data_IF_468477257598
#
_entry.id   IF_468477257598
#
_cell.length_a   1.000
_cell.length_b   1.000
_cell.length_c   1.000
_cell.angle_alpha   90.00
_cell.angle_beta   90.00
_cell.angle_gamma   90.00
#
_symmetry.space_group_name_H-M   'P 1'
#
loop_
_entity.id
_entity.type
_entity.pdbx_description
1 polymer ?
#
# COMPACT_ATOMS: atom_id res chain seq x y z
N UNK A 1 20.27 3.73 28.89
CA UNK A 1 19.07 3.40 28.21
C UNK A 1 18.82 3.72 26.82
N UNK A 2 19.60 2.77 26.06
CA UNK A 2 19.42 3.16 24.54
C UNK A 2 17.99 3.17 23.98
N UNK A 3 17.74 4.17 23.29
CA UNK A 3 17.15 4.42 22.51
C UNK A 3 16.48 3.20 21.48
N UNK A 4 15.24 2.98 21.87
CA UNK A 4 14.43 1.56 20.81
C UNK A 4 15.10 1.91 19.45
N UNK A 5 15.45 1.38 18.52
CA UNK A 5 16.12 1.20 17.36
C UNK A 5 14.42 0.76 16.27
N UNK A 6 14.29 2.17 15.81
CA UNK A 6 13.37 2.57 14.86
C UNK A 6 13.29 2.20 13.24
N UNK A 7 12.56 1.60 12.47
CA UNK A 7 12.96 1.22 11.24
C UNK A 7 11.69 2.17 10.40
N UNK A 8 12.24 2.35 9.43
CA UNK A 8 11.30 2.93 8.12
C UNK A 8 10.25 1.61 7.84
N UNK A 9 9.20 1.67 7.57
CA UNK A 9 8.27 1.00 6.65
C UNK A 9 7.75 1.72 5.52
N UNK A 10 7.19 1.43 4.59
CA UNK A 10 6.64 1.75 3.60
C UNK A 10 5.30 0.90 3.15
N UNK A 11 4.03 1.31 3.36
CA UNK A 11 2.46 1.01 3.88
C UNK A 11 1.41 1.80 2.51
N UNK A 12 1.47 0.36 1.65
CA UNK A 12 0.26 0.99 0.61
C UNK A 12 -1.26 0.74 0.83
N UNK A 13 -2.27 1.32 1.43
CA UNK A 13 -3.93 1.44 1.26
C UNK A 13 -4.57 1.65 0.18
N UNK A 14 -5.78 0.57 0.32
CA UNK A 14 -6.50 0.61 -1.38
C UNK A 14 -8.24 0.92 -0.54
N UNK A 15 -8.97 1.07 -0.89
CA UNK A 15 -10.24 1.19 -1.19
C UNK A 15 -11.36 1.47 -1.92
N UNK A 16 -12.08 0.39 -2.63
CA UNK A 16 -12.94 0.76 -3.59
C UNK A 16 -14.32 0.82 -3.22
N UNK A 17 -14.36 0.47 -2.63
CA UNK A 17 -16.18 0.68 -1.76
C UNK A 17 -16.75 1.55 -0.86
N UNK A 18 -18.05 1.88 -0.88
CA UNK A 18 -18.62 2.93 -0.14
C UNK A 18 -17.93 4.55 0.61
N UNK A 19 -17.42 4.80 1.56
CA UNK A 19 -16.49 5.98 1.83
C UNK A 19 -15.08 5.62 2.06
N UNK A 20 -14.47 5.83 0.68
CA UNK A 20 -13.30 5.27 0.36
C UNK A 20 -12.39 6.22 0.99
N UNK A 21 -12.48 7.58 0.44
CA UNK A 21 -11.56 8.47 1.29
C UNK A 21 -11.63 8.73 2.70
N UNK A 22 -12.20 9.04 3.20
CA UNK A 22 -12.59 8.69 4.90
C UNK A 22 -11.96 7.51 5.65
N UNK A 23 -12.66 6.28 4.99
CA UNK A 23 -11.94 5.18 5.05
C UNK A 23 -10.29 5.01 5.41
N UNK A 24 -9.54 5.52 4.30
CA UNK A 24 -8.34 5.53 4.39
C UNK A 24 -7.68 6.48 5.30
N UNK A 25 -8.47 8.14 5.46
CA UNK A 25 -7.90 8.54 6.22
C UNK A 25 -7.92 8.45 7.91
N UNK A 26 -9.29 7.21 8.33
CA UNK A 26 -9.10 7.44 9.81
C UNK A 26 -8.27 5.93 10.00
N UNK A 27 -8.25 5.07 8.83
CA UNK A 27 -7.22 3.84 8.97
C UNK A 27 -5.76 4.24 9.41
N UNK A 28 -5.56 5.99 8.75
CA UNK A 28 -3.97 5.87 8.62
C UNK A 28 -3.96 6.99 9.96
N UNK A 29 -5.32 7.52 10.58
CA UNK A 29 -5.35 8.08 11.79
C UNK A 29 -4.97 7.07 12.85
N UNK A 30 -5.58 5.94 12.95
CA UNK A 30 -5.61 4.53 13.44
C UNK A 30 -3.92 4.32 13.98
N UNK A 31 -3.33 3.63 12.57
CA UNK A 31 -2.15 3.26 12.46
C UNK A 31 -1.37 4.67 13.19
N UNK A 32 -1.58 5.75 12.77
CA UNK A 32 -0.66 6.73 13.59
C UNK A 32 -0.77 6.95 15.47
N UNK A 33 -2.02 6.33 16.01
CA UNK A 33 -2.53 5.88 17.13
C UNK A 33 -2.09 5.05 17.68
N UNK A 34 -1.38 3.91 17.18
CA UNK A 34 -1.17 2.66 17.09
C UNK A 34 -0.04 2.72 18.20
N UNK A 35 0.55 1.30 19.20
CA UNK A 35 1.96 1.42 19.43
C UNK A 35 2.98 0.78 19.01
N UNK A 36 3.95 1.31 19.13
CA UNK A 36 4.80 1.18 18.31
C UNK A 36 4.89 1.59 16.85
N UNK A 37 4.25 2.44 16.50
CA UNK A 37 4.12 3.52 15.59
C UNK A 37 4.84 5.02 16.19
N UNK A 38 5.84 5.46 15.48
CA UNK A 38 6.05 6.71 16.02
C UNK A 38 5.85 7.94 14.94
N UNK A 39 5.50 7.59 13.60
CA UNK A 39 5.50 8.90 12.95
C UNK A 39 4.73 8.07 11.60
N UNK A 40 3.59 9.00 10.73
CA UNK A 40 2.63 8.83 9.66
C UNK A 40 2.99 9.66 8.90
N UNK A 41 3.57 9.63 7.22
CA UNK A 41 3.29 10.44 6.55
C UNK A 41 2.85 9.79 5.59
N UNK A 42 1.47 10.74 4.76
CA UNK A 42 0.21 9.71 3.95
C UNK A 42 0.97 10.74 2.63
N UNK A 43 0.65 10.19 1.22
CA UNK A 43 0.91 10.93 0.25
C UNK A 43 -0.83 11.15 0.08
N UNK A 44 -0.81 11.84 -1.43
CA UNK A 44 -1.76 12.49 -1.96
C UNK A 44 -2.60 10.72 -1.90
N UNK A 45 -4.05 10.84 -1.95
CA UNK A 45 -5.08 9.92 -2.57
C UNK A 45 -5.24 10.09 -4.22
N UNK A 46 -5.35 8.68 -4.62
CA UNK A 46 -4.58 8.55 -6.33
C UNK A 46 -5.84 7.60 -6.48
N UNK A 47 -6.33 7.55 -8.08
CA UNK A 47 -7.51 6.35 -7.92
C UNK A 47 -6.79 5.62 -9.06
N UNK A 48 -7.33 4.28 -8.99
CA UNK A 48 -6.73 3.69 -10.04
C UNK A 48 -8.40 2.60 -10.74
N UNK A 49 -8.49 2.08 -11.91
CA UNK A 49 -8.95 1.25 -12.48
C UNK A 49 -8.89 0.11 -11.50
N UNK A 50 -9.75 -1.01 -11.18
CA UNK A 50 -9.76 -2.00 -10.12
C UNK A 50 -8.98 -3.38 -11.28
N UNK A 51 -8.02 -3.80 -10.57
CA UNK A 51 -7.27 -5.11 -11.26
C UNK A 51 -7.60 -6.27 -10.72
N UNK A 52 -8.24 -7.25 -11.03
CA UNK A 52 -8.30 -8.69 -11.08
C UNK A 52 -7.82 -9.50 -11.48
N UNK A 53 -7.37 -10.66 -11.33
CA UNK A 53 -6.39 -11.94 -11.51
C UNK A 53 -6.78 -12.17 -13.10
N UNK A 54 -7.93 -11.16 -13.39
CA UNK A 54 -8.13 -11.54 -15.09
C UNK A 54 -7.58 -10.29 -15.85
N UNK A 55 -7.19 -9.38 -14.93
CA UNK A 55 -6.68 -7.92 -15.28
C UNK A 55 -7.58 -7.02 -15.20
N UNK A 56 -7.51 -5.57 -15.51
CA UNK A 56 -8.04 -4.35 -15.35
C UNK A 56 -9.06 -4.92 -15.49
N UNK A 57 -10.21 -4.55 -14.92
CA UNK A 57 -11.76 -4.66 -14.70
C UNK A 57 -12.55 -3.08 -14.94
N UNK A 58 -12.32 -2.21 -15.73
CA UNK A 58 -13.01 -1.11 -15.75
C UNK A 58 -14.59 -0.73 -15.22
N UNK A 59 -15.22 -2.47 -14.93
CA UNK A 59 -16.78 -2.06 -14.74
C UNK A 59 -16.84 -1.92 -13.51
N UNK A 60 -15.75 -2.49 -13.05
CA UNK A 60 -15.98 -2.96 -11.35
C UNK A 60 -15.37 -1.27 -10.93
N UNK A 61 -15.64 -1.28 -9.41
CA UNK A 61 -15.93 -0.16 -9.08
C UNK A 61 -14.57 0.33 -8.70
N UNK A 62 -13.52 1.66 -9.28
CA UNK A 62 -12.43 1.84 -9.06
C UNK A 62 -11.87 2.43 -7.75
N UNK A 63 -10.63 1.59 -7.20
CA UNK A 63 -9.84 2.20 -5.97
C UNK A 63 -9.43 3.09 -5.90
N UNK A 64 -9.38 3.67 -4.73
CA UNK A 64 -8.80 5.19 -4.30
C UNK A 64 -7.40 4.29 -3.46
N UNK A 65 -6.37 4.89 -3.69
CA UNK A 65 -5.16 4.32 -3.19
C UNK A 65 -4.07 5.84 -2.21
N UNK A 66 -3.63 5.23 -1.32
CA UNK A 66 -2.41 5.83 -0.87
C UNK A 66 -1.16 5.56 -0.26
N UNK A 67 -0.11 6.20 -0.61
CA UNK A 67 0.99 5.33 0.24
C UNK A 67 1.32 5.93 1.88
N UNK A 68 1.69 5.20 2.76
CA UNK A 68 2.62 5.80 3.90
C UNK A 68 3.68 5.30 4.58
N UNK A 69 4.70 6.53 4.71
CA UNK A 69 5.97 6.26 5.10
C UNK A 69 5.54 6.21 6.86
N UNK A 70 6.08 5.21 7.32
CA UNK A 70 6.09 4.59 8.98
C UNK A 70 7.47 4.70 8.87
N UNK A 71 7.21 5.33 10.77
CA UNK A 71 8.10 5.12 11.66
C UNK A 71 7.88 3.86 12.59
N UNK A 72 8.64 2.80 12.73
CA UNK A 72 8.31 1.86 13.66
C UNK A 72 8.73 1.34 14.27
N UNK A 73 8.94 1.04 15.88
CA UNK A 73 9.55 0.00 16.69
C UNK A 73 9.37 -1.61 16.46
N UNK A 74 8.23 -1.79 15.69
CA UNK A 74 7.06 -2.83 15.59
C UNK A 74 8.16 -3.71 14.66
N UNK A 75 8.58 -5.04 14.91
CA UNK A 75 8.99 -5.76 13.92
C UNK A 75 7.87 -5.84 12.63
N UNK A 76 7.76 -6.61 11.65
CA UNK A 76 7.09 -6.50 10.39
C UNK A 76 5.93 -7.84 10.68
N UNK A 77 6.29 -8.78 11.31
CA UNK A 77 4.58 -9.16 11.84
C UNK A 77 4.31 -8.35 12.94
N UNK A 78 4.23 -7.82 13.86
CA UNK A 78 3.34 -6.91 14.78
C UNK A 78 3.21 -5.81 13.84
N UNK A 79 3.67 -5.31 13.08
CA UNK A 79 3.18 -4.49 11.98
C UNK A 79 2.21 -4.97 10.93
N UNK A 80 2.45 -5.89 10.15
CA UNK A 80 1.17 -6.98 9.95
C UNK A 80 -0.13 -7.25 10.60
N UNK A 81 0.24 -7.61 11.75
CA UNK A 81 -1.23 -7.85 12.83
C UNK A 81 -1.70 -6.52 13.02
N UNK A 82 -0.77 -5.30 13.37
CA UNK A 82 -1.64 -4.07 13.30
C UNK A 82 -2.17 -3.49 11.90
N UNK A 83 -1.89 -3.73 10.66
CA UNK A 83 -2.58 -3.42 9.48
C UNK A 83 -3.76 -4.45 9.62
N UNK A 84 -3.98 -5.72 9.99
CA UNK A 84 -4.88 -6.79 9.61
C UNK A 84 -5.98 -6.46 10.58
N UNK A 85 -5.82 -5.97 11.72
CA UNK A 85 -6.34 -5.26 12.96
C UNK A 85 -7.31 -4.14 12.51
N UNK A 86 -7.03 -3.35 12.21
CA UNK A 86 -7.19 -2.08 11.39
C UNK A 86 -8.22 -2.33 10.35
N UNK A 87 -7.85 -2.95 9.50
CA UNK A 87 -8.72 -3.82 8.13
C UNK A 87 -9.91 -4.45 8.57
N UNK A 88 -9.60 -5.26 9.81
CA UNK A 88 -10.88 -5.82 10.55
C UNK A 88 -12.13 -4.91 11.23
N UNK A 89 -11.17 -4.06 11.48
CA UNK A 89 -11.83 -2.86 12.38
C UNK A 89 -12.97 -1.93 11.28
N UNK A 90 -12.28 -1.85 9.99
CA UNK A 90 -12.99 -1.16 9.11
C UNK A 90 -14.19 -2.23 8.66
N UNK A 91 -13.83 -3.40 8.68
CA UNK A 91 -14.79 -4.67 8.10
C UNK A 91 -15.90 -4.79 9.14
N UNK A 92 -15.52 -4.90 10.20
CA UNK A 92 -16.61 -5.37 11.20
C UNK A 92 -17.57 -3.99 11.69
N UNK A 93 -17.46 -2.47 10.95
CA UNK A 93 -18.44 -1.65 11.02
C UNK A 93 -20.08 -1.67 10.64
N UNK A 94 -20.25 -3.08 9.91
CA UNK A 94 -21.24 -3.53 9.71
C UNK A 94 -22.10 -4.76 9.72
N UNK A 95 -23.31 -4.59 10.87
CA UNK A 95 -24.67 -5.34 10.91
C UNK A 95 -25.07 -5.56 10.06
N UNK A 96 -24.58 -5.35 8.76
CA UNK A 96 -25.41 -5.77 7.53
C UNK A 96 -24.44 -6.74 6.12
N UNK A 97 -25.08 -8.08 6.40
CA UNK A 97 -24.81 -9.49 5.22
C UNK A 97 -23.86 -9.46 4.41
N UNK A 98 -23.98 -8.26 3.49
CA UNK A 98 -23.64 -8.22 2.09
C UNK A 98 -22.88 -6.91 1.89
N UNK A 99 -21.67 -6.49 3.15
CA UNK A 99 -20.83 -5.06 3.02
C UNK A 99 -19.92 -5.33 2.32
N UNK A 100 -19.91 -5.28 1.09
CA UNK A 100 -18.29 -6.07 0.16
C UNK A 100 -17.37 -4.70 0.59
N UNK A 101 -15.64 -5.84 0.92
CA UNK A 101 -14.60 -5.50 1.86
C UNK A 101 -14.33 -4.01 1.12
N UNK A 102 -13.78 -2.81 2.10
CA UNK A 102 -13.71 -1.61 1.62
C UNK A 102 -11.82 -1.02 1.72
N UNK A 103 -11.46 -1.70 2.62
CA UNK A 103 -10.04 -1.17 3.18
C UNK A 103 -8.41 -1.90 2.95
N UNK A 104 -7.79 -2.06 2.44
CA UNK A 104 -6.62 -3.05 2.22
C UNK A 104 -5.65 -2.53 2.40
N UNK A 105 -4.33 -2.87 3.35
CA UNK A 105 -3.33 -2.60 3.92
C UNK A 105 -2.27 -3.22 3.81
N UNK A 106 -1.30 -2.97 2.96
CA UNK A 106 -0.40 -3.98 2.11
C UNK A 106 1.47 -3.50 2.90
N UNK A 107 1.83 -4.07 3.13
CA UNK A 107 3.46 -3.72 3.88
C UNK A 107 3.94 -3.66 2.58
N UNK A 108 4.65 -2.57 1.92
CA UNK A 108 5.37 -2.65 0.54
C UNK A 108 6.64 -2.61 1.33
N UNK A 109 7.60 -2.09 1.91
CA UNK A 109 8.84 -2.39 2.07
C UNK A 109 9.02 -2.44 3.85
N UNK A 110 10.25 -2.56 4.40
CA UNK A 110 10.56 -2.60 5.97
C UNK A 110 11.81 -2.87 5.92
N UNK A 111 12.49 -1.38 6.22
CA UNK A 111 14.13 -1.21 6.05
C UNK A 111 14.73 -1.86 4.91
N UNK A 112 15.62 -2.23 5.04
CA UNK A 112 16.60 -3.74 3.97
C UNK A 112 15.99 -4.93 4.17
N UNK A 113 15.08 -5.13 5.08
CA UNK A 113 14.18 -6.41 5.51
C UNK A 113 14.04 -7.38 4.43
N UNK A 114 14.33 -8.32 3.99
CA UNK A 114 13.70 -9.33 3.32
C UNK A 114 12.90 -10.41 4.37
N UNK A 115 11.54 -10.40 4.12
CA UNK A 115 10.98 -12.00 4.51
C UNK A 115 10.66 -12.46 3.61
N UNK A 116 10.03 -13.99 3.84
CA UNK A 116 9.44 -14.90 3.07
C UNK A 116 9.10 -15.77 3.68
N UNK A 117 7.35 -15.53 4.53
CA UNK A 117 6.86 -16.39 5.11
C UNK A 117 5.70 -16.51 4.21
N UNK A 118 4.60 -17.37 4.63
CA UNK A 118 3.24 -17.98 4.37
C UNK A 118 2.74 -16.88 3.93
N UNK A 119 2.38 -15.56 4.56
CA UNK A 119 1.35 -14.73 4.78
C UNK A 119 1.99 -13.34 4.85
N UNK A 120 3.54 -13.38 4.57
CA UNK A 120 4.15 -11.83 4.84
C UNK A 120 5.61 -11.87 3.78
N UNK A 121 5.27 -11.67 2.70
CA UNK A 121 6.58 -11.26 1.73
C UNK A 121 6.84 -9.74 1.51
N UNK A 122 8.38 -9.76 2.22
CA UNK A 122 8.68 -8.00 1.81
C UNK A 122 9.67 -8.14 1.02
N UNK A 123 10.72 -7.40 0.36
CA UNK A 123 9.05 -6.24 -0.41
C UNK A 123 7.89 -6.56 -0.90
N UNK A 124 6.90 -6.08 -1.07
CA UNK A 124 5.64 -6.64 -1.65
C UNK A 124 6.10 -6.88 -2.65
N UNK A 125 5.71 -8.31 -3.47
CA UNK A 125 5.90 -8.94 -4.67
C UNK A 125 5.32 -8.16 -5.44
N UNK A 126 4.63 -7.43 -5.65
CA UNK A 126 3.53 -6.62 -7.32
C UNK A 126 4.22 -5.26 -6.84
N UNK A 127 4.58 -5.05 -5.86
CA UNK A 127 4.89 -3.36 -5.51
C UNK A 127 5.92 -2.80 -6.69
N UNK A 128 6.46 -3.05 -7.73
CA UNK A 128 7.36 -2.69 -8.82
C UNK A 128 6.09 -2.94 -10.16
N UNK A 129 5.33 -3.50 -9.83
CA UNK A 129 3.96 -3.26 -11.05
C UNK A 129 3.07 -2.79 -11.08
N UNK A 130 2.85 -1.69 -9.79
CA UNK A 130 1.58 -1.24 -9.56
C UNK A 130 1.97 0.06 -9.19
N UNK A 131 1.25 1.31 -10.24
CA UNK A 131 2.14 2.53 -10.39
C UNK A 131 1.47 3.23 -9.56
N UNK A 132 0.20 2.76 -8.91
CA UNK A 132 -0.90 4.00 -7.78
C UNK A 132 -0.18 3.40 -6.35
N UNK A 133 1.08 2.73 -6.45
CA UNK A 133 1.89 2.49 -5.09
C UNK A 133 3.31 3.41 -5.26
N UNK A 134 3.95 3.14 -6.82
CA UNK A 134 5.37 3.72 -6.91
C UNK A 134 5.20 5.58 -7.07
N UNK A 135 3.88 5.91 -7.64
CA UNK A 135 3.82 7.38 -7.79
C UNK A 135 3.58 8.19 -6.56
N UNK A 136 2.47 7.36 -5.57
CA UNK A 136 2.57 7.88 -4.26
C UNK A 136 3.50 8.26 -3.08
N UNK A 137 4.68 6.82 -2.97
CA UNK A 137 5.48 6.59 -2.85
C UNK A 137 6.86 7.93 -3.10
N UNK A 138 6.81 8.47 -4.73
CA UNK A 138 7.57 9.28 -4.73
C UNK A 138 7.07 10.69 -4.72
N UNK A 139 6.12 10.93 -4.46
CA UNK A 139 5.50 12.15 -3.77
C UNK A 139 6.24 12.43 -2.26
N UNK A 140 5.63 11.22 -1.51
CA UNK A 140 6.72 11.24 -0.12
C UNK A 140 7.73 11.24 0.28
N UNK A 141 8.74 10.40 -1.37
CA UNK A 141 10.37 9.85 -1.25
C UNK A 141 10.46 9.79 -2.32
N UNK A 142 10.83 11.31 -3.16
CA UNK A 142 11.99 11.09 -4.70
C UNK A 142 13.40 10.04 -5.21
N UNK A 143 13.59 10.10 -3.82
CA UNK A 143 15.18 9.47 -3.81
C UNK A 143 14.54 7.75 -3.37
N UNK A 144 13.48 7.13 -3.07
CA UNK A 144 12.93 6.35 -3.04
C UNK A 144 13.27 4.70 -3.64
N UNK A 145 13.73 3.24 -2.71
CA UNK A 145 14.50 2.49 -3.11
C UNK A 145 13.83 1.39 -2.70
N UNK A 146 13.13 1.03 -3.79
CA UNK A 146 12.65 -1.16 -3.86
C UNK A 146 13.91 -1.93 -3.17
N UNK A 147 14.25 -2.75 -2.45
CA UNK A 147 14.73 -3.56 -2.42
C UNK A 147 14.68 -4.65 -3.31
N UNK A 148 15.99 -4.66 -4.14
CA UNK A 148 15.94 -5.50 -5.15
C UNK A 148 15.58 -5.45 -6.52
N UNK A 149 14.56 -4.34 -6.67
CA UNK A 149 14.13 -3.95 -7.57
C UNK A 149 14.37 -2.04 -8.32
N UNK A 150 15.39 -1.57 -7.42
CA UNK A 150 16.21 -0.25 -8.02
C UNK A 150 15.04 0.44 -7.43
N UNK A 151 15.76 1.83 -7.97
CA UNK A 151 15.39 3.33 -7.81
C UNK A 151 13.88 2.88 -8.23
N UNK A 152 12.64 3.91 -7.06
CA UNK A 152 11.18 3.37 -7.24
C UNK A 152 10.85 4.61 -8.71
N UNK A 153 11.61 5.64 -8.89
CA UNK A 153 11.73 6.15 -10.15
C UNK A 153 12.01 5.56 -11.56
N UNK A 154 13.21 5.17 -11.32
CA UNK A 154 13.56 4.10 -12.79
C UNK A 154 12.02 3.14 -12.95
N UNK A 155 11.54 2.56 -12.03
CA UNK A 155 10.51 1.62 -12.01
C UNK A 155 9.26 2.56 -12.20
N UNK A 156 9.26 2.87 -11.74
CA UNK A 156 7.62 3.67 -12.02
C UNK A 156 7.70 4.23 -13.68
N UNK A 157 8.75 5.03 -14.37
CA UNK A 157 9.14 5.37 -15.11
C UNK A 157 8.95 4.45 -16.44
N UNK A 158 10.07 3.27 -16.53
CA UNK A 158 9.50 1.69 -17.34
C UNK A 158 8.28 1.15 -17.32
N UNK A 159 7.67 1.56 -16.52
CA UNK A 159 6.27 0.73 -16.29
C UNK A 159 5.11 1.73 -16.48
N UNK A 160 5.20 3.15 -16.65
CA UNK A 160 4.54 4.52 -17.59
C UNK A 160 4.52 4.34 -18.74
N UNK A 161 6.01 3.68 -19.37
CA UNK A 161 6.35 3.71 -20.68
C UNK A 161 5.55 2.69 -21.59
N UNK A 162 5.65 1.21 -20.32
CA UNK A 162 4.77 0.30 -21.27
C UNK A 162 3.47 0.35 -21.20
N UNK A 163 2.76 1.13 -20.67
CA UNK A 163 1.01 1.26 -20.17
C UNK A 163 0.93 1.84 -21.53
N UNK A 164 1.84 3.27 -22.11
CA UNK A 164 1.71 4.10 -22.62
C UNK A 164 1.51 3.56 -24.21
N UNK A 165 2.50 2.41 -24.38
CA UNK A 165 2.56 1.75 -26.00
C UNK A 165 1.71 1.32 -26.40
N UNK A 166 0.83 2.09 -27.30
CA UNK A 166 -0.05 1.40 -28.30
C UNK A 166 -0.33 0.19 -28.67
N UNK A 167 -1.49 -0.35 -28.59
CA UNK A 167 -0.92 -1.84 -28.72
C UNK A 167 -1.09 -1.98 -30.06
N UNK A 168 0.34 -2.61 -30.20
CA UNK A 168 0.70 -2.84 -31.85
C UNK A 168 -0.14 -3.61 -32.63
N UNK A 169 -0.93 -3.55 -33.41
CA UNK A 169 -1.82 -3.99 -33.74
C UNK A 169 -1.20 -5.19 -35.11
N UNK A 170 -0.70 -6.39 -34.22
CA UNK A 170 -0.60 -7.71 -35.24
C UNK A 170 -1.69 -7.44 -36.14
N UNK A 171 -0.95 -7.36 -37.13
CA UNK A 171 -1.63 -7.48 -38.89
C UNK A 171 -1.58 -9.16 -39.02
#
# INVERSE_FOLDING_TARGET
MSEPVSVAAVLAFGANLGERAPTINEAVRELASSPGILSVRMSSLVESVAVTPAGPAPDEPAYLNAVALVQTTLTPRELLHTALHIEQRFGRVRTQRWAARTLDIDIVAYGDSRVSELDLVIPHPQAANRLFVLAPWLELDPDASLAGAGRVADIAAALTATQTRPAEVAR
#
